data_IF_268863179217
#
_entry.id   IF_268863179217
#
_cell.length_a   1.000
_cell.length_b   1.000
_cell.length_c   1.000
_cell.angle_alpha   90.00
_cell.angle_beta   90.00
_cell.angle_gamma   90.00
#
_symmetry.space_group_name_H-M   'P 1'
#
loop_
_entity.id
_entity.type
_entity.pdbx_description
1 polymer ?
#
# COMPACT_ATOMS: atom_id res chain seq x y z
N UNK A 1 6.75 -18.72 21.67
CA UNK A 1 5.18 -17.98 21.48
C UNK A 1 4.60 -18.84 19.95
N UNK A 2 3.23 -19.76 20.12
CA UNK A 2 3.35 -20.37 18.68
C UNK A 2 2.08 -19.31 18.32
N UNK A 3 2.85 -18.41 17.43
CA UNK A 3 1.58 -17.53 16.09
C UNK A 3 0.96 -18.07 15.18
N UNK A 4 -0.03 -18.31 15.37
CA UNK A 4 -1.22 -18.52 14.65
C UNK A 4 -1.54 -17.95 13.35
N UNK A 5 -1.25 -18.53 12.09
CA UNK A 5 -1.66 -17.40 11.21
C UNK A 5 -2.57 -17.16 11.05
N UNK A 6 -3.03 -15.73 10.93
CA UNK A 6 -4.30 -15.38 10.70
C UNK A 6 -4.38 -14.85 9.19
N UNK A 7 -4.80 -15.75 8.50
CA UNK A 7 -5.21 -15.54 6.62
C UNK A 7 -6.83 -14.30 6.56
N UNK A 8 -6.03 -13.50 6.20
CA UNK A 8 -6.76 -12.12 5.89
C UNK A 8 -7.68 -12.62 4.43
N UNK A 9 -6.43 -13.08 3.29
CA UNK A 9 -7.89 -13.95 2.33
C UNK A 9 -7.00 -15.11 1.96
N UNK A 10 -7.44 -15.55 0.93
CA UNK A 10 -6.41 -16.45 0.56
C UNK A 10 -4.98 -16.56 0.37
N UNK A 11 -4.69 -15.65 -0.04
CA UNK A 11 -2.86 -15.21 -0.28
C UNK A 11 -2.16 -14.65 0.45
N UNK A 12 -3.22 -13.95 1.83
CA UNK A 12 -2.82 -12.55 2.12
C UNK A 12 -2.69 -13.09 4.05
N UNK A 13 -1.86 -12.91 4.71
CA UNK A 13 -1.58 -13.58 6.43
C UNK A 13 -1.59 -12.02 6.72
N UNK A 14 -2.00 -11.79 8.33
CA UNK A 14 -1.79 -11.09 8.96
C UNK A 14 -0.17 -10.38 9.34
N UNK A 15 0.30 -11.11 9.48
CA UNK A 15 1.64 -11.38 9.20
C UNK A 15 2.32 -10.34 8.15
N UNK A 16 2.01 -10.58 6.99
CA UNK A 16 2.60 -9.84 5.90
C UNK A 16 2.48 -8.22 6.27
N UNK A 17 1.04 -8.22 7.06
CA UNK A 17 0.55 -6.77 6.61
C UNK A 17 0.85 -5.75 7.72
N UNK A 18 1.92 -6.30 8.85
CA UNK A 18 2.16 -5.63 10.46
C UNK A 18 3.86 -5.63 10.19
N UNK A 19 4.44 -6.71 9.74
CA UNK A 19 5.58 -6.63 9.06
C UNK A 19 6.52 -5.47 9.22
N UNK A 20 7.37 -5.38 10.19
CA UNK A 20 8.48 -3.77 9.60
C UNK A 20 9.74 -4.16 10.52
N UNK A 21 10.56 -4.15 9.74
CA UNK A 21 12.15 -4.48 10.74
C UNK A 21 12.47 -3.20 11.31
N UNK A 22 11.87 -2.15 10.87
CA UNK A 22 11.89 -0.79 12.08
C UNK A 22 11.22 -1.09 13.55
N UNK A 23 10.37 -1.62 13.42
CA UNK A 23 9.34 -2.05 14.50
C UNK A 23 10.68 -2.88 15.19
N UNK A 24 10.80 -4.05 15.01
CA UNK A 24 11.88 -5.34 15.43
C UNK A 24 13.05 -4.85 16.34
N UNK A 25 13.75 -3.74 15.15
CA UNK A 25 15.01 -3.34 15.77
C UNK A 25 14.75 -2.38 17.20
N UNK A 26 13.89 -0.98 17.00
CA UNK A 26 13.35 -0.19 18.30
C UNK A 26 12.51 -0.61 18.97
N UNK A 27 11.93 -2.01 18.70
CA UNK A 27 11.25 -2.64 20.04
C UNK A 27 10.04 -1.75 20.36
N UNK A 28 9.23 -1.28 18.76
CA UNK A 28 7.93 -1.07 18.70
C UNK A 28 6.96 -1.83 18.38
N UNK A 29 6.16 -1.89 19.53
CA UNK A 29 4.71 -2.28 19.10
C UNK A 29 4.15 -2.40 17.95
N UNK A 30 4.11 -3.18 17.07
CA UNK A 30 3.48 -2.70 15.97
C UNK A 30 2.04 -3.59 15.41
N UNK A 31 1.62 -4.03 16.87
CA UNK A 31 0.09 -4.86 17.19
C UNK A 31 -0.81 -4.14 16.61
N UNK A 32 -1.87 -4.44 15.12
CA UNK A 32 -3.46 -3.60 15.11
C UNK A 32 -4.68 -4.47 16.85
N UNK A 33 -4.95 -3.43 16.46
CA UNK A 33 -6.66 -3.89 17.82
C UNK A 33 -7.39 -4.60 16.53
N UNK A 34 -8.75 -5.25 17.20
CA UNK A 34 -9.63 -5.61 16.28
C UNK A 34 -10.06 -5.03 14.79
N UNK A 35 -10.65 -3.99 15.50
CA UNK A 35 -11.25 -3.07 14.48
C UNK A 35 -10.15 -2.78 13.23
N UNK A 36 -8.78 -2.62 13.25
CA UNK A 36 -7.78 -2.17 12.34
C UNK A 36 -7.94 -3.72 12.08
N UNK A 37 -7.37 -4.66 12.30
CA UNK A 37 -7.53 -6.25 11.57
C UNK A 37 -8.63 -6.25 10.32
N UNK A 38 -10.06 -5.93 11.06
CA UNK A 38 -10.72 -5.86 9.97
C UNK A 38 -11.13 -4.99 8.45
N UNK A 39 -10.48 -3.45 8.97
CA UNK A 39 -9.88 -3.03 8.03
C UNK A 39 -9.05 -3.25 7.28
N UNK A 40 -7.69 -4.12 7.64
CA UNK A 40 -6.86 -5.26 6.65
C UNK A 40 -7.54 -5.84 5.94
N UNK A 41 -8.95 -6.75 6.70
CA UNK A 41 -9.57 -7.65 5.79
C UNK A 41 -9.77 -6.95 4.31
N UNK A 42 -10.74 -5.90 4.77
CA UNK A 42 -10.87 -5.16 3.46
C UNK A 42 -9.74 -4.51 2.43
N UNK A 43 -8.66 -4.64 2.67
CA UNK A 43 -7.67 -3.94 1.44
C UNK A 43 -7.30 -5.21 1.32
N UNK A 44 -7.39 -6.36 1.87
CA UNK A 44 -6.93 -7.68 1.34
C UNK A 44 -7.86 -7.98 0.19
N UNK A 45 -9.54 -8.05 0.75
CA UNK A 45 -9.89 -8.63 -0.46
C UNK A 45 -10.82 -7.87 -1.49
N UNK A 46 -10.42 -5.86 -1.20
CA UNK A 46 -10.89 -5.36 -2.55
C UNK A 46 -9.23 -4.62 -3.26
N UNK A 47 -8.37 -4.77 -2.36
CA UNK A 47 -7.04 -4.73 -3.44
C UNK A 47 -6.37 -6.01 -3.77
N UNK A 48 -5.58 -6.44 -2.66
CA UNK A 48 -4.47 -7.19 -2.40
C UNK A 48 -4.73 -8.33 -3.34
N UNK A 49 -6.16 -9.16 -3.15
CA UNK A 49 -6.04 -10.42 -3.63
C UNK A 49 -6.74 -10.31 -4.92
N UNK A 50 -7.56 -9.15 -5.57
CA UNK A 50 -7.58 -8.86 -7.15
C UNK A 50 -6.84 -8.87 -7.83
N UNK A 51 -5.85 -8.11 -7.42
CA UNK A 51 -4.19 -7.79 -7.81
C UNK A 51 -2.92 -8.95 -7.96
N UNK A 52 -3.05 -9.77 -6.99
CA UNK A 52 -2.73 -11.09 -6.77
C UNK A 52 -3.38 -12.16 -7.84
N UNK A 53 -4.57 -12.11 -8.22
CA UNK A 53 -5.36 -13.16 -8.95
C UNK A 53 -5.27 -12.60 -10.27
N UNK A 54 -4.85 -11.18 -10.52
CA UNK A 54 -4.57 -10.98 -11.62
C UNK A 54 -2.74 -11.05 -12.41
N UNK A 55 -2.39 -10.53 -11.57
CA UNK A 55 -0.80 -10.62 -11.81
C UNK A 55 0.13 -11.74 -11.36
N UNK A 56 -0.64 -12.33 -10.21
CA UNK A 56 0.57 -13.22 -9.33
C UNK A 56 1.23 -12.80 -8.28
N UNK A 57 1.92 -13.12 -8.05
CA UNK A 57 2.67 -12.66 -6.69
C UNK A 57 2.88 -11.20 -6.72
N UNK A 58 2.66 -10.93 -4.92
CA UNK A 58 2.85 -9.78 -4.31
C UNK A 58 3.83 -9.09 -3.16
N UNK A 59 4.46 -8.43 -3.30
CA UNK A 59 5.39 -8.17 -1.94
C UNK A 59 4.75 -7.05 -1.33
N UNK A 60 4.11 -7.19 -0.61
CA UNK A 60 3.71 -5.87 0.38
C UNK A 60 5.06 -5.38 1.19
N UNK A 61 5.21 -4.30 1.23
CA UNK A 61 6.77 -3.55 1.75
C UNK A 61 6.18 -2.96 3.13
N UNK A 62 4.94 -1.83 2.89
CA UNK A 62 4.21 -1.62 4.04
C UNK A 62 3.09 -1.40 3.87
N UNK A 63 2.20 -1.55 5.49
CA UNK A 63 0.63 -2.30 5.51
C UNK A 63 0.69 -0.63 6.61
N UNK A 64 0.38 -1.47 7.83
CA UNK A 64 -0.27 -1.10 8.90
C UNK A 64 1.33 -0.29 9.83
N UNK A 65 0.88 0.40 10.02
CA UNK A 65 1.80 1.19 10.93
C UNK A 65 1.45 1.94 12.34
N UNK A 66 1.94 1.44 13.33
CA UNK A 66 1.22 2.22 14.49
C UNK A 66 1.95 3.46 14.85
N UNK A 67 1.18 4.18 15.06
CA UNK A 67 1.59 5.65 15.26
C UNK A 67 2.83 6.39 15.30
N UNK A 68 3.43 5.47 16.97
CA UNK A 68 5.35 5.41 17.11
C UNK A 68 5.84 5.18 16.08
N UNK A 69 4.92 3.78 14.78
CA UNK A 69 6.31 3.80 14.20
C UNK A 69 6.28 4.71 12.85
N UNK A 70 5.09 4.79 12.84
CA UNK A 70 4.94 6.12 11.69
C UNK A 70 6.26 7.41 11.84
N UNK A 71 5.97 7.96 13.10
CA UNK A 71 6.80 8.85 13.46
C UNK A 71 8.17 8.37 13.57
N UNK A 72 8.43 7.28 13.92
CA UNK A 72 10.05 6.79 13.93
C UNK A 72 10.92 6.71 12.12
N UNK A 73 9.67 6.61 11.50
CA UNK A 73 9.90 6.18 9.97
C UNK A 73 10.07 7.68 9.54
N UNK A 74 9.64 8.47 10.19
CA UNK A 74 9.67 10.21 9.26
C UNK A 74 8.40 10.53 8.83
N UNK A 75 7.25 9.29 8.94
CA UNK A 75 5.85 9.33 7.92
C UNK A 75 5.01 10.17 9.69
N UNK A 76 4.05 10.86 9.33
CA UNK A 76 2.73 11.51 10.01
C UNK A 76 2.10 10.21 10.79
N UNK A 77 1.29 10.68 12.05
CA UNK A 77 0.50 10.00 12.75
C UNK A 77 -1.02 9.79 12.14
N UNK A 78 -1.28 10.87 10.76
CA UNK A 78 -2.26 11.27 10.27
C UNK A 78 -2.30 9.98 8.86
N UNK A 79 -1.11 9.44 8.82
CA UNK A 79 -0.92 8.88 7.53
C UNK A 79 -2.66 7.54 7.41
N UNK A 80 -2.89 7.31 6.62
CA UNK A 80 -3.75 6.32 6.59
C UNK A 80 -3.27 4.84 6.36
N UNK A 81 -1.76 4.61 6.34
CA UNK A 81 -0.98 3.45 6.97
C UNK A 81 -1.07 3.04 8.36
N UNK A 82 -1.84 4.26 9.64
CA UNK A 82 -1.55 4.31 11.05
C UNK A 82 -3.40 3.88 10.70
N UNK A 83 -4.26 3.95 9.94
CA UNK A 83 -5.49 3.56 10.29
C UNK A 83 -6.17 2.11 9.49
N UNK A 84 -5.06 1.67 9.47
CA UNK A 84 -4.83 0.29 8.52
C UNK A 84 -5.91 -0.10 7.18
N UNK A 85 -5.42 1.02 6.34
CA UNK A 85 -6.36 1.62 5.73
C UNK A 85 -5.60 1.94 4.05
N UNK A 86 -4.24 1.51 4.35
CA UNK A 86 -2.88 1.83 2.92
C UNK A 86 -2.22 0.78 3.17
N UNK A 87 -1.45 0.64 1.65
CA UNK A 87 -1.01 -0.54 1.54
C UNK A 87 0.23 -0.03 0.50
N UNK A 88 1.46 -0.50 1.07
CA UNK A 88 2.69 0.06 -0.30
C UNK A 88 2.48 -1.67 -0.86
N UNK A 89 3.07 -1.98 -2.36
CA UNK A 89 3.32 -2.61 -2.88
C UNK A 89 4.13 -2.77 -3.76
N UNK A 90 4.42 -4.30 -4.58
CA UNK A 90 4.72 -4.66 -5.81
C UNK A 90 4.21 -5.67 -6.45
N UNK A 91 4.35 -6.08 -7.67
CA UNK A 91 4.24 -7.14 -8.46
C UNK A 91 5.55 -7.66 -8.74
N UNK A 92 6.30 -8.28 -8.74
CA UNK A 92 7.54 -9.18 -9.03
C UNK A 92 7.18 -8.93 -10.57
N UNK A 93 8.22 -8.30 -11.57
CA UNK A 93 8.15 -8.30 -13.22
C UNK A 93 7.05 -7.52 -13.53
N UNK A 94 6.30 -6.85 -12.83
CA UNK A 94 4.84 -5.82 -13.61
C UNK A 94 5.88 -4.54 -13.64
N UNK A 95 5.64 -4.05 -14.38
CA UNK A 95 6.31 -2.47 -14.32
C UNK A 95 4.64 -1.65 -13.48
N UNK A 96 5.36 -0.97 -12.52
CA UNK A 96 4.46 0.11 -11.88
C UNK A 96 3.16 0.66 -11.92
N UNK A 97 3.79 1.34 -13.13
CA UNK A 97 2.75 2.32 -14.03
C UNK A 97 1.58 1.57 -14.77
N UNK A 98 1.81 0.20 -14.97
CA UNK A 98 0.76 -0.52 -15.30
C UNK A 98 0.27 -1.41 -14.39
N UNK A 99 0.70 -1.72 -13.13
CA UNK A 99 -0.09 -2.29 -11.89
C UNK A 99 -1.25 -1.17 -11.68
N UNK A 100 -0.73 -0.36 -11.49
CA UNK A 100 -2.14 1.11 -11.10
C UNK A 100 -2.64 1.19 -12.18
N UNK A 101 -2.19 1.73 -13.48
CA UNK A 101 -3.59 1.64 -14.54
C UNK A 101 -4.71 0.42 -13.87
N UNK A 102 -4.64 -0.81 -13.67
CA UNK A 102 -5.01 -1.66 -14.03
C UNK A 102 -6.15 -1.60 -12.68
N UNK A 103 -5.13 -1.12 -11.45
CA UNK A 103 -5.90 -0.86 -10.35
C UNK A 103 -6.94 0.08 -10.49
N UNK A 104 -6.51 1.21 -11.63
CA UNK A 104 -7.66 2.46 -11.65
C UNK A 104 -8.89 1.81 -12.19
N UNK A 105 -8.66 1.36 -13.39
CA UNK A 105 -9.71 0.43 -14.48
C UNK A 105 -10.31 -0.34 -13.62
N UNK A 106 -10.53 -1.50 -12.67
CA UNK A 106 -10.73 -2.56 -12.15
C UNK A 106 -11.41 -2.58 -10.84
N UNK A 107 -10.77 -1.81 -10.26
CA UNK A 107 -11.02 -1.64 -8.65
C UNK A 107 -11.78 -0.03 -7.99
N UNK A 108 -11.95 -0.45 -6.92
CA UNK A 108 -12.97 0.41 -6.23
C UNK A 108 -11.65 0.92 -4.96
N UNK A 109 -11.54 2.48 -5.06
CA UNK A 109 -9.93 2.51 -4.15
C UNK A 109 -10.06 3.84 -3.19
N UNK A 110 -9.62 4.25 -2.48
CA UNK A 110 -9.59 5.95 -2.05
C UNK A 110 -8.65 6.78 -2.72
N UNK A 111 -7.26 6.50 -2.73
CA UNK A 111 -6.25 7.15 -3.33
C UNK A 111 -5.08 5.92 -3.43
N UNK A 112 -4.83 5.95 -4.58
CA UNK A 112 -3.48 5.61 -5.11
C UNK A 112 -2.45 6.79 -5.41
N UNK A 113 -1.40 6.23 -5.14
CA UNK A 113 -0.25 7.31 -5.48
C UNK A 113 0.63 6.17 -6.09
N UNK A 114 1.47 6.54 -7.28
CA UNK A 114 2.52 5.90 -8.06
C UNK A 114 3.77 6.65 -7.48
N UNK A 115 4.66 6.11 -6.65
CA UNK A 115 5.43 7.12 -5.66
C UNK A 115 6.48 6.53 -6.33
N UNK A 116 7.80 7.88 -6.88
CA UNK A 116 8.86 7.70 -7.22
C UNK A 116 8.91 6.96 -8.58
N UNK A 117 7.98 6.82 -9.42
CA UNK A 117 8.41 5.79 -10.51
C UNK A 117 8.98 6.66 -11.62
N UNK A 118 9.63 6.50 -12.23
CA UNK A 118 10.55 6.73 -13.12
C UNK A 118 10.11 5.96 -14.80
N UNK A 119 9.86 7.22 -15.93
CA UNK A 119 9.49 6.13 -17.25
C UNK A 119 10.68 5.42 -17.84
N UNK A 120 10.68 4.24 -17.88
CA UNK A 120 11.20 3.65 -18.87
C UNK A 120 12.15 2.76 -17.61
N UNK A 121 11.93 2.61 -16.90
CA UNK A 121 12.47 2.18 -15.53
C UNK A 121 11.18 1.47 -14.36
N UNK A 122 10.56 -0.14 -15.39
CA UNK A 122 9.43 -0.61 -15.21
C UNK A 122 9.23 -0.72 -13.13
N UNK A 123 10.87 -1.02 -12.41
CA UNK A 123 10.32 -1.82 -11.32
C UNK A 123 10.88 -0.69 -10.74
N UNK A 124 11.16 0.90 -11.05
CA UNK A 124 11.37 2.14 -10.36
C UNK A 124 9.71 2.53 -8.71
N UNK A 125 10.36 2.95 -7.99
CA UNK A 125 8.73 3.30 -7.02
C UNK A 125 8.43 2.25 -6.59
N UNK A 126 7.17 2.45 -6.21
CA UNK A 126 6.31 1.60 -6.00
C UNK A 126 4.37 1.74 -5.97
N UNK A 127 3.78 0.66 -5.79
CA UNK A 127 2.16 1.46 -5.71
C UNK A 127 1.94 1.67 -4.39
N UNK A 128 1.51 3.25 -3.65
CA UNK A 128 0.70 2.99 -2.65
C UNK A 128 -1.10 3.15 -2.81
N UNK A 129 -1.91 2.12 -1.94
CA UNK A 129 -2.90 2.18 -2.49
C UNK A 129 -3.80 2.04 -1.06
N UNK A 130 -5.05 3.62 -0.99
CA UNK A 130 -5.93 3.13 -0.11
C UNK A 130 -7.22 2.20 -0.34
N UNK A 131 -7.88 1.89 0.71
CA UNK A 131 -9.54 1.59 0.57
C UNK A 131 -10.28 2.13 2.03
N UNK A 132 -11.27 2.61 1.47
CA UNK A 132 -12.21 2.41 2.67
C UNK A 132 -13.80 2.59 2.06
N UNK A 133 -14.55 2.09 2.79
CA UNK A 133 -16.27 1.84 2.31
C UNK A 133 -16.74 2.32 1.98
N UNK A 134 -16.96 3.80 2.43
CA UNK A 134 -17.59 5.08 2.68
C UNK A 134 -16.91 5.70 2.05
N UNK A 135 -17.86 6.33 0.54
CA UNK A 135 -17.46 7.68 -0.33
C UNK A 135 -15.86 7.37 -0.83
N UNK A 136 -15.10 6.38 -1.54
CA UNK A 136 -13.47 6.64 -1.79
C UNK A 136 -13.69 7.73 -2.94
N UNK A 137 -12.75 8.39 -2.90
CA UNK A 137 -12.27 9.16 -3.20
C UNK A 137 -11.78 8.62 -5.02
N UNK A 138 -11.22 8.06 -5.15
CA UNK A 138 -10.97 7.59 -6.34
C UNK A 138 -9.81 8.07 -6.64
N UNK A 139 -8.87 8.80 -5.80
CA UNK A 139 -7.97 9.90 -6.43
C UNK A 139 -6.56 9.24 -6.90
N UNK A 140 -5.85 8.91 -8.10
CA UNK A 140 -5.25 8.81 -8.69
C UNK A 140 -3.77 9.75 -8.72
N UNK A 141 -2.72 9.91 -8.01
CA UNK A 141 -1.33 10.66 -8.00
C UNK A 141 -0.22 10.10 -8.62
N UNK A 142 0.82 11.14 -8.81
CA UNK A 142 2.11 10.77 -9.12
C UNK A 142 2.97 11.33 -7.96
N UNK A 143 3.82 10.52 -7.43
CA UNK A 143 4.50 11.48 -6.27
C UNK A 143 6.07 11.14 -7.12
N UNK A 144 6.77 11.96 -6.79
CA UNK A 144 8.18 12.82 -7.40
C UNK A 144 9.08 13.93 -6.35
N UNK A 145 10.34 13.96 -6.65
CA UNK A 145 11.08 14.43 -5.91
C UNK A 145 11.38 15.92 -7.22
N UNK A 146 11.12 16.74 -6.48
CA UNK A 146 12.14 18.03 -7.37
C UNK A 146 12.31 19.18 -6.19
N UNK A 147 13.39 19.98 -5.99
CA UNK A 147 14.34 20.28 -5.38
C UNK A 147 14.12 19.95 -4.11
N UNK A 148 14.85 18.57 -3.93
CA UNK A 148 14.53 17.95 -2.89
C UNK A 148 13.46 17.58 -2.12
N UNK A 149 12.19 17.53 -2.51
CA UNK A 149 10.92 18.18 -1.50
C UNK A 149 10.35 17.05 -2.79
N UNK A 150 9.16 16.16 -2.17
CA UNK A 150 8.46 15.41 -2.48
C UNK A 150 7.20 16.35 -2.67
N UNK A 151 6.93 16.40 -4.33
CA UNK A 151 5.52 16.66 -4.95
C UNK A 151 4.76 15.52 -5.17
N UNK A 152 3.44 16.18 -5.37
CA UNK A 152 2.52 15.20 -6.13
C UNK A 152 1.70 16.11 -7.11
N UNK A 153 1.49 15.29 -8.07
CA UNK A 153 0.17 15.61 -9.78
C UNK A 153 -0.62 14.69 -9.90
N UNK A 154 -1.68 14.79 -10.20
CA UNK A 154 -2.88 14.41 -10.60
C UNK A 154 -2.66 13.47 -11.62
N UNK A 155 -2.62 12.26 -11.88
CA UNK A 155 -2.58 11.55 -13.49
C UNK A 155 -4.20 11.76 -13.70
N UNK A 156 -4.21 11.69 -14.72
CA UNK A 156 -5.79 12.35 -15.55
C UNK A 156 -5.78 11.13 -16.81
N UNK A 157 -4.79 10.66 -17.15
CA UNK A 157 -5.08 9.42 -18.10
C UNK A 157 -4.64 8.08 -17.55
N UNK A 158 -3.46 7.60 -18.74
CA UNK A 158 -2.61 6.39 -17.69
C UNK A 158 -1.22 6.90 -17.38
N UNK A 159 -0.92 6.01 -16.15
CA UNK A 159 0.46 6.08 -15.41
C UNK A 159 0.97 5.82 -16.94
N UNK A 160 1.34 4.80 -17.39
CA UNK A 160 2.16 3.95 -18.50
C UNK A 160 2.44 5.45 -19.65
N UNK A 161 1.56 6.67 -19.60
CA UNK A 161 1.81 7.73 -20.68
C UNK A 161 2.74 8.73 -19.57
N UNK A 162 2.96 8.46 -18.35
CA UNK A 162 3.84 9.93 -17.79
C UNK A 162 5.14 10.43 -18.65
#
# INVERSE_FOLDING_TARGET
>A
KTYIKMNLSRNFNLQELIKSDTAVRKGIDNNPNSDQIAKLKLLCDNILQPVRDHFGPVVVTSCYRSPELSVAIGSSVNSQHCDAEAVDFECPGVDNAELCDWIYKNLNFDQMILEFYKKGEPSSGWCHCSYIEDKPRKQFLHAFREDGKTKYKPILGKAVDL
#
